data_IF_691386880135
#
_entry.id   IF_691386880135
#
_cell.length_a   1.000
_cell.length_b   1.000
_cell.length_c   1.000
_cell.angle_alpha   90.00
_cell.angle_beta   90.00
_cell.angle_gamma   90.00
#
_symmetry.space_group_name_H-M   'P 1'
#
loop_
_entity.id
_entity.type
_entity.pdbx_description
1 polymer ?
#
# COMPACT_ATOMS: atom_id res chain seq x y z
N UNK A 1 49.96 37.40 1.02
CA UNK A 1 50.22 38.35 2.21
C UNK A 1 49.09 37.58 3.34
N UNK A 2 49.47 36.91 4.17
CA UNK A 2 49.53 37.05 5.50
C UNK A 2 48.12 37.40 6.05
N UNK A 3 47.67 36.67 7.37
CA UNK A 3 48.08 36.11 8.73
C UNK A 3 47.29 34.94 9.28
N UNK A 4 48.13 33.91 10.02
CA UNK A 4 47.29 33.40 11.11
C UNK A 4 46.84 34.12 12.38
N UNK A 5 45.59 32.87 12.81
CA UNK A 5 45.76 33.45 14.63
C UNK A 5 44.78 32.12 14.52
N UNK A 6 45.60 31.12 15.30
CA UNK A 6 45.04 30.03 16.52
C UNK A 6 44.12 30.57 17.36
N UNK A 7 43.42 29.52 18.18
CA UNK A 7 43.96 29.23 19.91
C UNK A 7 42.91 28.83 20.36
N UNK A 8 43.48 27.22 21.11
CA UNK A 8 42.85 26.64 22.69
C UNK A 8 41.81 26.24 22.96
N UNK A 9 41.45 25.21 23.19
CA UNK A 9 42.23 24.21 24.10
C UNK A 9 41.12 23.88 25.49
N UNK A 10 40.83 22.98 25.58
CA UNK A 10 40.40 22.60 27.16
C UNK A 10 40.04 20.83 27.13
N UNK A 11 41.11 20.37 27.33
CA UNK A 11 40.11 18.68 28.20
C UNK A 11 40.99 19.14 29.78
N UNK A 12 39.69 18.51 30.54
CA UNK A 12 40.28 17.12 31.77
C UNK A 12 39.90 15.54 31.48
N UNK A 13 40.64 15.04 32.07
CA UNK A 13 40.47 13.62 32.29
C UNK A 13 40.72 13.23 33.82
N UNK A 14 40.42 12.26 33.77
CA UNK A 14 40.27 11.64 35.76
C UNK A 14 39.12 11.19 36.18
N UNK A 15 38.77 10.25 36.74
CA UNK A 15 39.47 9.11 37.65
C UNK A 15 38.55 7.69 37.80
N UNK A 16 39.64 6.91 37.53
CA UNK A 16 39.50 5.15 37.98
C UNK A 16 38.97 5.30 39.87
N UNK A 17 37.89 4.36 39.55
CA UNK A 17 37.70 3.52 40.97
C UNK A 17 37.60 2.07 40.77
N UNK A 18 38.78 1.59 41.23
CA UNK A 18 38.76 -0.05 41.38
C UNK A 18 37.82 -0.56 42.82
N UNK A 19 36.65 -1.34 42.62
CA UNK A 19 36.58 -2.03 43.96
C UNK A 19 36.36 -3.21 43.35
N UNK A 20 37.31 -4.59 44.49
CA UNK A 20 37.50 -5.22 44.54
C UNK A 20 36.51 -6.39 46.10
N UNK A 21 35.17 -6.59 45.46
CA UNK A 21 34.49 -7.31 46.57
C UNK A 21 34.46 -8.61 46.09
N UNK A 22 35.09 -9.86 47.23
CA UNK A 22 35.05 -11.46 47.56
C UNK A 22 33.84 -11.93 48.31
N UNK A 23 32.98 -12.58 47.21
CA UNK A 23 31.77 -13.17 48.30
C UNK A 23 32.55 -14.71 48.05
N UNK A 24 31.99 -15.25 48.95
CA UNK A 24 32.42 -16.85 48.54
C UNK A 24 30.96 -18.00 49.16
N UNK A 25 30.40 -18.72 48.88
CA UNK A 25 29.57 -19.45 49.07
C UNK A 25 28.03 -19.13 48.19
N UNK A 26 27.40 -19.77 47.11
CA UNK A 26 27.13 -21.23 47.71
C UNK A 26 26.41 -21.80 46.60
N UNK A 27 26.55 -23.26 45.96
CA UNK A 27 25.73 -23.95 44.41
C UNK A 27 24.61 -24.11 44.72
N UNK A 28 23.92 -24.23 43.60
CA UNK A 28 23.15 -24.71 42.86
C UNK A 28 22.16 -23.88 42.31
N UNK A 29 20.89 -24.45 41.81
CA UNK A 29 21.32 -25.32 40.02
C UNK A 29 21.45 -24.52 39.06
N UNK A 30 21.70 -24.94 38.25
CA UNK A 30 21.94 -24.80 36.45
C UNK A 30 20.61 -24.69 35.97
N UNK A 31 19.85 -23.45 36.04
CA UNK A 31 19.04 -22.88 35.21
C UNK A 31 18.64 -22.85 33.68
N UNK A 32 18.35 -23.92 33.04
CA UNK A 32 18.51 -23.65 31.66
C UNK A 32 16.96 -23.12 31.38
N UNK A 33 17.17 -21.61 30.95
CA UNK A 33 16.71 -20.64 30.83
C UNK A 33 16.13 -21.46 29.07
N UNK A 34 15.47 -21.81 29.15
CA UNK A 34 14.72 -22.54 28.03
C UNK A 34 14.46 -21.33 27.00
N UNK A 35 15.07 -21.09 25.96
CA UNK A 35 14.22 -20.83 24.53
C UNK A 35 13.49 -19.99 24.83
N UNK A 36 13.98 -18.45 24.89
CA UNK A 36 13.14 -17.17 24.67
C UNK A 36 12.72 -16.95 23.32
N UNK A 37 12.75 -18.39 22.16
CA UNK A 37 12.10 -18.41 20.77
C UNK A 37 11.06 -18.92 20.96
N UNK A 38 10.04 -17.79 19.95
CA UNK A 38 8.53 -18.22 20.08
C UNK A 38 7.69 -17.64 21.04
N UNK A 39 7.40 -16.63 21.78
CA UNK A 39 6.29 -15.99 22.14
C UNK A 39 6.13 -14.63 22.02
N UNK A 40 6.67 -14.18 20.97
CA UNK A 40 6.42 -12.99 20.62
C UNK A 40 5.99 -12.94 18.57
N UNK A 41 4.96 -12.86 19.10
CA UNK A 41 4.05 -12.34 17.49
C UNK A 41 2.58 -13.53 17.35
N UNK A 42 1.85 -13.20 18.13
CA UNK A 42 0.26 -13.87 18.04
C UNK A 42 0.07 -12.73 17.05
N UNK A 43 0.75 -13.02 15.89
CA UNK A 43 0.26 -12.36 14.37
C UNK A 43 -1.42 -12.73 14.65
N UNK A 44 -2.37 -11.21 15.04
CA UNK A 44 -3.47 -11.50 15.01
C UNK A 44 -4.31 -11.37 13.48
N UNK A 45 -3.74 -11.56 12.60
CA UNK A 45 -4.38 -11.18 11.60
C UNK A 45 -3.89 -13.10 10.77
N UNK A 46 -4.80 -13.73 10.54
CA UNK A 46 -4.07 -14.98 9.52
C UNK A 46 -5.17 -15.13 8.36
N UNK A 47 -4.49 -16.28 7.67
CA UNK A 47 -5.28 -16.57 6.05
C UNK A 47 -4.74 -15.32 5.26
N UNK A 48 -5.16 -15.13 4.01
CA UNK A 48 -5.34 -14.32 3.03
C UNK A 48 -5.73 -13.34 2.99
N UNK A 49 -5.35 -12.22 2.66
CA UNK A 49 -5.61 -10.30 2.00
C UNK A 49 -6.04 -10.95 0.43
N UNK A 50 -6.94 -11.42 -0.15
CA UNK A 50 -7.34 -11.16 -1.69
C UNK A 50 -7.27 -10.23 -2.21
N UNK A 51 -6.38 -9.07 -2.80
CA UNK A 51 -6.43 -8.09 -3.12
C UNK A 51 -6.49 -7.81 -4.88
N UNK A 52 -7.96 -7.62 -5.42
CA UNK A 52 -8.18 -7.73 -6.74
C UNK A 52 -7.96 -6.20 -7.55
N UNK A 53 -7.65 -6.50 -8.53
CA UNK A 53 -7.48 -5.30 -9.66
C UNK A 53 -8.23 -5.66 -10.55
N UNK A 54 -9.34 -4.97 -10.89
CA UNK A 54 -9.96 -4.93 -11.78
C UNK A 54 -9.56 -3.60 -13.30
N UNK A 55 -9.79 -3.66 -13.99
CA UNK A 55 -9.12 -2.95 -14.96
C UNK A 55 -10.05 -3.10 -16.32
N UNK A 56 -10.85 -1.60 -16.35
CA UNK A 56 -11.99 -1.36 -17.66
C UNK A 56 -11.22 -0.44 -18.42
N UNK A 57 -11.22 -0.58 -20.14
CA UNK A 57 -11.25 0.61 -21.18
C UNK A 57 -12.48 1.28 -21.96
N UNK A 58 -12.79 2.09 -22.11
CA UNK A 58 -13.40 3.02 -22.77
C UNK A 58 -12.36 3.30 -24.20
N UNK A 59 -12.89 2.98 -25.00
CA UNK A 59 -11.89 3.15 -26.61
C UNK A 59 -13.13 5.02 -27.14
N UNK A 60 -14.15 5.13 -26.90
CA UNK A 60 -14.63 6.34 -26.86
C UNK A 60 -13.81 7.42 -26.30
N UNK A 61 -12.97 7.39 -24.93
CA UNK A 61 -12.06 8.48 -24.39
C UNK A 61 -10.58 7.93 -24.25
N UNK A 62 -10.71 6.81 -25.17
CA UNK A 62 -9.25 6.71 -24.54
C UNK A 62 -8.56 5.87 -23.53
N UNK A 63 -9.38 5.80 -22.58
CA UNK A 63 -9.27 6.10 -21.11
C UNK A 63 -9.57 4.69 -20.14
N UNK A 64 -8.35 4.44 -19.24
CA UNK A 64 -8.51 3.26 -18.03
C UNK A 64 -8.89 3.53 -17.15
N UNK A 65 -10.02 2.45 -16.56
CA UNK A 65 -10.69 2.64 -15.30
C UNK A 65 -10.06 1.52 -14.37
N UNK A 66 -9.12 1.83 -13.31
CA UNK A 66 -9.06 0.60 -12.36
C UNK A 66 -9.50 0.74 -11.09
N UNK A 67 -10.44 -0.47 -10.51
CA UNK A 67 -10.64 -0.71 -9.47
C UNK A 67 -10.40 -1.68 -8.40
N UNK A 68 -10.44 -1.29 -7.27
CA UNK A 68 -10.08 -2.76 -5.87
C UNK A 68 -10.91 -2.95 -5.13
N UNK A 69 -11.99 -2.23 -4.60
CA UNK A 69 -13.08 -2.58 -4.22
C UNK A 69 -14.21 -2.29 -5.23
N UNK A 70 -15.83 -2.55 -4.69
CA UNK A 70 -16.92 -2.21 -5.60
C UNK A 70 -17.18 -1.14 -5.34
N UNK A 71 -17.63 -0.23 -6.25
CA UNK A 71 -17.64 1.32 -6.29
C UNK A 71 -18.90 1.54 -6.76
N UNK A 72 -19.42 0.96 -6.99
CA UNK A 72 -20.64 1.51 -7.46
C UNK A 72 -21.82 0.53 -7.12
N UNK A 73 -22.81 0.31 -5.99
CA UNK A 73 -23.63 -0.37 -5.67
C UNK A 73 -24.77 -0.90 -6.86
N UNK A 74 -24.37 -0.51 -8.06
CA UNK A 74 -25.09 -1.55 -9.31
C UNK A 74 -23.98 -2.37 -9.51
N UNK A 75 -23.45 -3.13 -8.84
CA UNK A 75 -22.05 -3.98 -9.36
C UNK A 75 -21.69 -3.97 -10.54
N UNK A 76 -21.71 -3.38 -11.45
CA UNK A 76 -20.99 -2.94 -12.98
C UNK A 76 -19.45 -3.35 -12.60
N UNK A 77 -18.94 -2.63 -11.34
CA UNK A 77 -17.28 -2.40 -11.57
C UNK A 77 -17.13 -3.25 -10.35
N UNK A 78 -17.59 -4.52 -9.75
CA UNK A 78 -17.44 -5.20 -9.04
C UNK A 78 -16.19 -5.54 -8.48
N UNK A 79 -15.52 -6.38 -7.76
CA UNK A 79 -14.26 -6.95 -7.20
C UNK A 79 -14.58 -7.83 -6.09
N UNK A 80 -13.08 -8.98 -6.60
CA UNK A 80 -13.29 -9.79 -5.31
C UNK A 80 -12.67 -9.77 -4.46
N UNK A 81 -11.80 -8.34 -3.93
CA UNK A 81 -11.38 -8.27 -2.87
C UNK A 81 -12.28 -8.74 -0.99
N UNK A 82 -11.27 -9.56 -0.50
CA UNK A 82 -11.45 -10.17 0.63
C UNK A 82 -10.49 -10.68 1.33
N UNK A 83 -10.89 -10.88 2.20
CA UNK A 83 -10.05 -11.64 3.25
C UNK A 83 -10.67 -13.19 3.33
N UNK A 84 -9.78 -14.39 3.10
CA UNK A 84 -10.16 -15.85 3.11
C UNK A 84 -9.27 -16.72 3.78
N UNK A 85 -9.49 -17.86 4.11
CA UNK A 85 -8.78 -18.96 4.30
C UNK A 85 -7.66 -19.03 2.87
N UNK A 86 -8.53 -18.99 2.42
CA UNK A 86 -7.65 -19.38 0.65
C UNK A 86 -7.21 -18.18 -0.25
N UNK A 87 -5.90 -18.85 -0.61
CA UNK A 87 -5.21 -17.54 -1.71
C UNK A 87 -6.37 -17.33 -3.02
N UNK A 88 -6.66 -16.72 -3.41
CA UNK A 88 -7.61 -16.70 -5.18
C UNK A 88 -6.22 -16.59 -5.93
N UNK A 89 -6.48 -17.10 -7.00
CA UNK A 89 -5.35 -16.91 -7.75
C UNK A 89 -5.55 -16.75 -9.30
N UNK A 90 -6.95 -16.22 -9.20
CA UNK A 90 -7.93 -15.27 -10.59
C UNK A 90 -8.15 -13.83 -10.04
N UNK A 91 -8.63 -13.35 -10.71
CA UNK A 91 -9.31 -11.60 -10.43
C UNK A 91 -10.53 -12.06 -10.77
N UNK A 92 -11.73 -11.89 -10.01
CA UNK A 92 -12.98 -11.57 -9.85
C UNK A 92 -13.51 -10.18 -10.21
N UNK A 93 -13.95 -9.96 -11.40
CA UNK A 93 -14.52 -8.45 -11.98
C UNK A 93 -15.68 -8.79 -12.52
N UNK A 94 -15.92 -7.39 -12.21
CA UNK A 94 -17.82 -7.18 -13.12
C UNK A 94 -17.59 -6.54 -14.41
N UNK A 95 -18.33 -6.76 -15.17
CA UNK A 95 -18.69 -6.81 -16.37
C UNK A 95 -18.26 -5.39 -16.91
N UNK A 96 -18.12 -4.45 -16.13
CA UNK A 96 -18.54 -3.15 -16.38
C UNK A 96 -19.70 -2.39 -17.00
N UNK A 97 -19.66 -1.43 -17.92
CA UNK A 97 -20.95 -0.77 -18.23
C UNK A 97 -21.79 -0.65 -19.67
N UNK A 98 -21.00 -1.29 -20.27
CA UNK A 98 -20.54 -1.81 -21.77
C UNK A 98 -19.70 -0.01 -22.62
N UNK A 99 -19.35 1.11 -21.87
CA UNK A 99 -18.83 1.55 -22.00
C UNK A 99 -17.34 1.73 -21.73
N UNK A 100 -17.13 1.15 -20.76
CA UNK A 100 -16.23 0.74 -19.90
C UNK A 100 -16.45 -0.81 -20.13
N UNK A 101 -15.14 -1.46 -20.85
CA UNK A 101 -15.21 -3.17 -20.86
C UNK A 101 -13.98 -3.93 -20.18
N UNK A 102 -14.31 -4.52 -19.56
CA UNK A 102 -12.80 -5.02 -18.44
C UNK A 102 -12.00 -5.74 -19.73
N UNK A 103 -10.90 -5.49 -19.08
CA UNK A 103 -9.51 -5.71 -19.70
C UNK A 103 -9.16 -6.97 -19.41
N UNK A 104 -9.11 -7.86 -19.44
CA UNK A 104 -8.83 -9.03 -18.37
C UNK A 104 -7.11 -9.17 -18.38
N UNK A 105 -6.28 -9.06 -19.36
CA UNK A 105 -4.75 -8.87 -19.29
C UNK A 105 -4.09 -7.37 -18.04
N UNK A 106 -5.18 -6.75 -17.86
CA UNK A 106 -4.71 -5.89 -16.97
C UNK A 106 -5.46 -5.95 -15.37
N UNK A 107 -6.39 -7.32 -15.39
CA UNK A 107 -6.64 -7.89 -14.51
C UNK A 107 -5.98 -8.58 -13.69
N UNK A 108 -5.86 -7.87 -11.87
CA UNK A 108 -5.06 -9.29 -11.12
C UNK A 108 -5.24 -9.36 -9.76
N UNK A 109 -4.65 -10.38 -9.32
CA UNK A 109 -4.98 -10.78 -7.40
C UNK A 109 -3.80 -11.06 -7.27
N UNK A 110 -3.40 -10.29 -5.94
CA UNK A 110 -2.51 -10.66 -4.96
C UNK A 110 -2.82 -11.63 -3.68
N UNK A 111 -2.51 -12.51 -3.20
CA UNK A 111 -3.02 -13.43 -2.44
C UNK A 111 -1.88 -12.99 -1.06
N UNK A 112 -2.41 -11.86 -0.25
CA UNK A 112 -1.20 -11.38 1.00
C UNK A 112 -1.92 -12.46 1.90
N UNK A 113 -0.49 -13.15 2.29
CA UNK A 113 -0.61 -14.10 3.58
C UNK A 113 -0.30 -12.80 4.65
N UNK A 114 -1.34 -12.86 5.72
CA UNK A 114 -1.34 -11.75 6.87
C UNK A 114 -0.27 -12.27 8.25
N UNK A 115 -0.09 -13.62 7.90
CA UNK A 115 0.45 -13.95 8.81
C UNK A 115 2.27 -13.83 8.90
N UNK A 116 2.12 -12.92 7.30
CA UNK A 116 4.11 -13.19 7.00
C UNK A 116 4.53 -11.93 7.82
N UNK A 117 4.17 -11.33 7.91
CA UNK A 117 4.31 -10.36 8.85
C UNK A 117 3.87 -9.20 9.86
N UNK A 118 4.34 -8.15 10.38
CA UNK A 118 3.44 -6.78 10.55
C UNK A 118 2.73 -6.05 9.66
N UNK A 119 3.57 -5.84 9.18
CA UNK A 119 3.05 -4.48 7.67
C UNK A 119 2.17 -5.12 6.38
N UNK A 120 1.21 -5.02 6.57
CA UNK A 120 0.55 -4.78 4.88
C UNK A 120 1.16 -3.58 4.47
N UNK A 121 2.23 -3.79 3.88
CA UNK A 121 3.18 -2.53 2.98
C UNK A 121 2.11 -2.36 1.05
N UNK A 122 1.08 -1.51 1.30
CA UNK A 122 0.14 -1.28 -0.09
C UNK A 122 1.42 -0.14 -0.73
N UNK A 123 1.68 -0.71 -2.07
CA UNK A 123 1.98 0.18 -3.24
C UNK A 123 0.85 0.24 -4.02
N UNK A 124 0.93 1.74 -4.31
CA UNK A 124 0.40 2.03 -5.99
C UNK A 124 1.52 2.71 -6.91
N UNK A 125 1.18 2.42 -7.88
CA UNK A 125 2.18 2.73 -9.23
C UNK A 125 0.73 3.39 -9.85
N UNK A 126 1.12 5.00 -10.52
CA UNK A 126 0.41 5.49 -11.42
C UNK A 126 1.43 5.28 -12.50
N UNK A 127 0.82 5.32 -13.88
CA UNK A 127 1.23 4.93 -14.95
C UNK A 127 0.62 6.15 -16.20
N UNK A 128 1.22 7.01 -16.73
CA UNK A 128 0.77 7.99 -17.75
C UNK A 128 0.73 7.34 -19.37
N UNK A 129 0.40 8.06 -19.68
CA UNK A 129 0.97 7.63 -21.39
C UNK A 129 0.25 9.32 -21.92
N UNK A 130 1.24 9.94 -22.35
CA UNK A 130 1.38 11.55 -22.82
C UNK A 130 0.87 12.06 -24.26
N UNK A 131 0.35 11.00 -25.21
CA UNK A 131 -0.25 10.91 -26.18
C UNK A 131 -1.61 10.84 -26.03
N UNK A 132 -2.23 10.21 -24.99
CA UNK A 132 -3.45 9.92 -25.01
C UNK A 132 -4.31 11.17 -23.64
N UNK A 133 -2.80 11.54 -22.73
CA UNK A 133 -3.09 11.39 -21.56
C UNK A 133 -3.92 11.11 -19.96
N UNK A 134 -4.12 9.64 -20.98
CA UNK A 134 -4.53 8.55 -20.13
C UNK A 134 -3.84 7.92 -18.56
N UNK A 135 -4.40 7.57 -17.59
CA UNK A 135 -4.28 7.05 -16.38
C UNK A 135 -3.88 6.01 -16.33
N UNK A 136 -3.18 5.24 -16.04
CA UNK A 136 -3.55 3.62 -15.63
C UNK A 136 -2.67 3.25 -13.61
N UNK A 137 -3.44 3.03 -13.01
CA UNK A 137 -2.73 2.86 -11.16
C UNK A 137 -2.92 1.30 -11.20
N UNK A 138 -1.93 1.03 -10.38
CA UNK A 138 -1.36 -0.24 -9.90
C UNK A 138 -1.64 -0.61 -8.68
N UNK A 139 -2.13 -1.63 -7.64
CA UNK A 139 -1.87 -2.22 -6.83
C UNK A 139 -1.55 -3.19 -6.34
N UNK A 140 -2.05 -4.01 -7.14
CA UNK A 140 -1.75 -5.03 -7.91
C UNK A 140 -0.72 -5.64 -9.18
N UNK A 141 0.10 -6.48 -9.20
CA UNK A 141 0.69 -6.74 -10.41
C UNK A 141 -0.27 -7.58 -11.15
N UNK A 142 -0.84 -6.77 -12.18
CA UNK A 142 -1.69 -7.55 -13.28
C UNK A 142 -1.00 -8.02 -14.38
N UNK A 143 -0.31 -8.23 -14.83
CA UNK A 143 0.53 -9.16 -16.07
C UNK A 143 1.70 -9.41 -15.11
N UNK A 144 1.61 -10.57 -15.51
CA UNK A 144 2.71 -11.98 -15.95
C UNK A 144 4.15 -11.58 -16.26
N UNK A 145 4.23 -10.71 -16.92
CA UNK A 145 5.48 -9.72 -17.43
C UNK A 145 6.10 -8.55 -16.87
N UNK A 146 5.54 -8.72 -15.78
CA UNK A 146 6.20 -7.74 -14.66
C UNK A 146 5.97 -6.41 -14.95
N UNK A 147 5.63 -5.56 -16.10
CA UNK A 147 5.60 -4.58 -16.51
C UNK A 147 5.05 -3.54 -15.65
N UNK A 148 4.09 -3.99 -15.60
CA UNK A 148 3.03 -3.01 -14.29
C UNK A 148 2.85 -3.67 -12.82
N UNK A 149 3.89 -4.18 -12.20
CA UNK A 149 4.12 -4.97 -10.73
C UNK A 149 4.11 -3.57 -10.44
N UNK A 150 3.83 -4.02 -8.70
CA UNK A 150 4.27 -2.97 -7.40
C UNK A 150 4.61 -3.74 -7.14
N UNK A 151 5.35 -3.27 -5.36
CA UNK A 151 5.63 -4.28 -4.53
C UNK A 151 5.31 -4.10 -3.22
N UNK A 152 3.41 -4.12 -2.90
CA UNK A 152 2.58 -4.90 -2.35
C UNK A 152 2.87 -5.88 -1.64
N UNK A 153 2.73 -6.20 -0.35
CA UNK A 153 3.21 -7.39 0.25
C UNK A 153 3.15 -7.28 1.57
N UNK A 154 3.20 -8.32 2.35
CA UNK A 154 3.22 -8.15 3.74
C UNK A 154 4.78 -8.84 4.17
N UNK A 155 5.18 -7.88 4.86
CA UNK A 155 6.40 -8.18 5.60
C UNK A 155 6.46 -7.90 7.03
N UNK A 156 7.59 -7.60 7.68
CA UNK A 156 8.29 -7.23 8.92
C UNK A 156 8.91 -5.43 8.70
N UNK A 157 8.87 -5.32 7.86
CA UNK A 157 9.24 -4.27 7.33
C UNK A 157 8.39 -3.35 6.70
N UNK A 158 8.59 -2.01 7.22
CA UNK A 158 7.72 -0.52 6.58
C UNK A 158 8.28 -0.63 5.47
N UNK A 159 7.83 -0.10 4.37
CA UNK A 159 7.97 0.68 3.05
C UNK A 159 7.50 1.44 3.08
N UNK A 160 8.40 2.68 2.51
CA UNK A 160 8.20 3.86 2.51
C UNK A 160 8.16 4.66 1.09
N UNK A 161 8.50 4.25 -0.06
CA UNK A 161 8.75 4.21 -0.96
C UNK A 161 8.07 3.06 -2.12
N UNK A 162 7.48 3.18 -2.91
CA UNK A 162 6.67 2.33 -3.99
C UNK A 162 8.05 1.89 -4.94
N UNK A 163 7.76 0.57 -5.27
CA UNK A 163 8.50 -0.58 -6.28
C UNK A 163 7.46 -0.54 -7.53
N UNK A 164 8.02 0.48 -8.22
CA UNK A 164 7.00 0.42 -9.72
C UNK A 164 7.80 -0.45 -10.70
N UNK A 165 7.00 -1.72 -11.72
CA UNK A 165 7.57 -1.98 -13.22
C UNK A 165 7.42 -1.08 -13.91
N UNK A 166 8.30 -0.88 -14.79
CA UNK A 166 8.73 -0.28 -16.00
C UNK A 166 7.83 0.63 -16.58
N UNK A 167 6.49 -0.03 -16.71
CA UNK A 167 5.18 -0.12 -18.08
C UNK A 167 5.57 -0.58 -18.91
N UNK A 168 4.87 0.05 -19.75
CA UNK A 168 4.74 -1.05 -21.40
C UNK A 168 5.93 0.10 -22.40
N UNK A 169 6.27 0.99 -22.03
CA UNK A 169 6.95 2.56 -23.05
C UNK A 169 6.09 3.54 -23.23
N UNK A 170 4.28 2.94 -23.63
CA UNK A 170 3.30 4.07 -24.11
C UNK A 170 3.03 4.52 -22.84
N UNK A 171 2.67 3.57 -21.29
CA UNK A 171 2.47 4.07 -20.50
C UNK A 171 3.59 3.68 -19.53
N UNK A 172 4.45 5.30 -19.06
CA UNK A 172 5.56 5.13 -18.17
C UNK A 172 5.03 5.50 -16.21
N UNK A 173 6.18 4.79 -15.66
CA UNK A 173 5.40 5.29 -14.09
C UNK A 173 5.77 6.82 -13.95
N UNK A 174 4.83 7.00 -12.92
CA UNK A 174 4.28 8.38 -12.63
C UNK A 174 4.62 8.87 -11.14
N UNK A 175 6.41 9.02 -10.68
CA UNK A 175 6.62 8.89 -9.37
C UNK A 175 5.93 10.02 -8.58
N UNK A 176 5.26 10.95 -9.14
CA UNK A 176 4.50 11.93 -8.20
C UNK A 176 3.44 11.28 -7.66
N UNK A 177 2.46 10.43 -8.42
CA UNK A 177 1.70 9.76 -7.90
C UNK A 177 1.35 8.61 -7.58
N UNK A 178 2.74 7.78 -8.05
CA UNK A 178 2.85 6.63 -6.91
C UNK A 178 3.09 6.48 -5.33
N UNK A 179 2.56 5.92 -4.67
CA UNK A 179 2.84 6.22 -3.31
C UNK A 179 3.03 4.63 -2.77
N UNK A 180 3.53 4.57 -1.18
CA UNK A 180 3.68 3.50 -0.27
C UNK A 180 2.72 3.42 1.20
N UNK A 181 2.13 2.67 1.32
CA UNK A 181 1.24 3.22 2.78
C UNK A 181 1.96 1.56 3.95
N UNK A 182 2.68 1.73 4.60
CA UNK A 182 2.53 0.48 5.50
C UNK A 182 1.30 0.98 6.20
N UNK A 183 1.16 -0.44 6.73
CA UNK A 183 0.00 -0.10 7.38
C UNK A 183 0.08 -1.57 8.65
N UNK A 184 0.12 -1.02 9.39
CA UNK A 184 0.19 -1.87 10.68
C UNK A 184 -0.97 -2.91 11.34
N UNK A 185 -0.73 -4.14 10.63
CA UNK A 185 -1.53 -5.32 11.12
C UNK A 185 -2.09 -5.69 12.62
N UNK A 186 -1.11 -4.77 13.65
CA UNK A 186 -1.42 -4.75 14.94
C UNK A 186 -2.84 -3.94 15.48
N UNK A 187 -2.98 -3.18 14.80
CA UNK A 187 -3.41 -1.51 14.80
C UNK A 187 -5.21 -1.67 14.70
N UNK A 188 -5.20 -2.59 14.82
CA UNK A 188 -7.00 -2.91 14.63
C UNK A 188 -7.19 -4.33 14.11
N UNK A 189 -8.92 -4.54 14.08
CA UNK A 189 -8.93 -5.63 13.02
C UNK A 189 -9.64 -5.42 11.68
N UNK A 190 -9.43 -4.80 11.04
CA UNK A 190 -10.12 -3.97 10.40
C UNK A 190 -9.26 -3.45 9.11
N UNK A 191 -9.10 -3.54 8.03
CA UNK A 191 -8.74 -2.59 6.48
C UNK A 191 -9.69 -1.81 5.72
N UNK A 192 -9.51 -0.71 6.51
CA UNK A 192 -10.58 0.28 5.72
C UNK A 192 -9.52 0.53 4.35
N UNK A 193 -10.14 -0.19 3.04
CA UNK A 193 -9.72 0.23 2.20
C UNK A 193 -10.87 1.53 1.02
N UNK A 194 -10.40 2.32 1.24
CA UNK A 194 -10.67 3.54 0.58
C UNK A 194 -10.24 3.93 -1.13
N UNK A 195 -10.77 4.07 -1.63
CA UNK A 195 -10.78 4.13 -3.50
C UNK A 195 -11.44 5.79 -3.74
N UNK A 196 -10.47 6.47 -4.14
CA UNK A 196 -10.70 7.68 -4.80
C UNK A 196 -10.44 7.57 -6.40
N UNK A 197 -11.91 8.17 -7.05
CA UNK A 197 -11.70 8.16 -8.52
C UNK A 197 -11.98 9.58 -8.49
N UNK A 198 -10.75 10.13 -9.00
CA UNK A 198 -10.98 11.41 -9.92
C UNK A 198 -11.03 11.07 -11.72
N UNK A 199 -11.85 12.14 -11.81
CA UNK A 199 -12.04 12.33 -13.54
C UNK A 199 -11.96 13.71 -13.73
N UNK A 200 -11.07 13.97 -15.37
CA UNK A 200 -10.40 14.87 -16.06
C UNK A 200 -11.37 14.75 -17.08
N UNK A 201 -12.32 16.05 -17.26
CA UNK A 201 -12.86 16.26 -18.41
C UNK A 201 -11.98 17.00 -19.68
N UNK A 202 -11.37 17.52 -19.21
CA UNK A 202 -10.20 17.92 -20.41
C UNK A 202 -9.33 17.21 -21.18
N UNK A 203 -9.05 15.62 -20.44
CA UNK A 203 -7.70 14.84 -20.71
C UNK A 203 -8.74 13.64 -20.73
N UNK A 204 -10.44 13.35 -20.77
CA UNK A 204 -11.25 12.22 -20.99
C UNK A 204 -10.76 10.94 -20.29
N UNK A 205 -9.91 10.73 -18.68
CA UNK A 205 -9.18 10.17 -18.38
C UNK A 205 -9.96 10.15 -16.76
N UNK A 206 -10.29 8.91 -16.56
CA UNK A 206 -10.22 8.39 -14.99
C UNK A 206 -8.67 8.28 -14.40
N UNK A 207 -8.43 8.36 -12.92
CA UNK A 207 -7.54 8.30 -11.89
C UNK A 207 -8.25 7.54 -10.85
N UNK A 208 -7.28 6.81 -9.90
CA UNK A 208 -7.85 5.95 -9.29
C UNK A 208 -6.53 6.63 -7.76
N UNK A 209 -7.04 6.82 -6.85
CA UNK A 209 -6.05 6.46 -5.60
C UNK A 209 -6.57 5.73 -4.22
N UNK A 210 -5.37 5.04 -3.83
CA UNK A 210 -6.47 4.12 -2.77
C UNK A 210 -5.32 4.46 -1.54
N UNK A 211 -3.68 4.76 -2.12
CA UNK A 211 -2.65 4.81 -0.82
C UNK A 211 -2.32 6.34 -1.51
N UNK A 212 -1.83 7.20 -0.13
CA UNK A 212 -1.40 8.28 0.07
C UNK A 212 -0.27 8.68 -1.37
N UNK A 213 0.26 9.45 -2.31
CA UNK A 213 1.36 10.00 -2.72
C UNK A 213 1.87 10.61 -2.70
N UNK A 214 3.53 11.58 -2.75
CA UNK A 214 3.84 12.59 -2.81
C UNK A 214 2.82 13.67 -3.20
N UNK A 215 1.97 13.62 -3.88
CA UNK A 215 1.00 14.73 -4.18
C UNK A 215 0.05 14.31 -3.54
N UNK A 216 -0.43 15.24 -2.14
CA UNK A 216 -1.60 15.08 -1.44
C UNK A 216 -2.89 15.66 -1.82
N UNK A 217 -3.03 16.30 -2.92
CA UNK A 217 -4.32 16.30 -4.14
C UNK A 217 -4.82 15.00 -3.40
N UNK A 218 -4.47 14.18 -4.44
CA UNK A 218 -5.04 13.10 -4.20
C UNK A 218 -5.15 11.51 -3.04
N UNK A 219 -5.05 12.70 -1.78
CA UNK A 219 -4.83 11.51 -0.72
C UNK A 219 -5.96 10.50 -0.38
N UNK A 220 -5.93 9.38 0.29
CA UNK A 220 -6.94 8.72 0.60
C UNK A 220 -6.68 7.93 2.26
N UNK A 221 -8.06 8.15 2.63
CA UNK A 221 -8.19 7.22 3.87
C UNK A 221 -7.73 6.07 4.32
N UNK A 222 -7.61 5.14 3.41
CA UNK A 222 -7.26 3.87 3.80
C UNK A 222 -6.51 3.68 5.00
N UNK A 223 -6.40 2.92 5.90
CA UNK A 223 -6.27 2.52 7.36
C UNK A 223 -6.08 1.00 7.80
N UNK A 224 -5.76 1.06 8.63
CA UNK A 224 -6.39 -0.60 9.83
C UNK A 224 -7.05 0.19 10.72
N UNK A 225 -7.76 0.47 11.40
CA UNK A 225 -8.92 0.27 12.95
C UNK A 225 -9.69 -0.90 12.74
N UNK A 226 -10.48 -0.56 14.39
CA UNK A 226 -11.19 -1.47 14.43
C UNK A 226 -13.21 -0.83 14.46
N UNK A 227 -12.46 0.05 13.31
CA UNK A 227 -14.35 0.47 13.15
C UNK A 227 -14.21 0.61 11.70
N UNK A 228 -15.49 0.48 11.23
CA UNK A 228 -16.07 0.29 9.68
C UNK A 228 -15.91 1.81 9.46
N UNK A 229 -15.32 2.08 8.42
CA UNK A 229 -15.41 3.03 7.85
C UNK A 229 -16.46 2.67 6.95
N UNK A 230 -17.79 3.75 6.76
CA UNK A 230 -18.81 4.12 6.02
C UNK A 230 -18.64 4.73 4.96
N UNK A 231 -17.85 5.69 4.83
CA UNK A 231 -17.76 6.83 3.52
C UNK A 231 -16.20 6.94 3.33
N UNK A 232 -16.02 7.19 1.98
CA UNK A 232 -14.96 7.49 1.63
C UNK A 232 -14.28 8.98 1.76
N UNK A 233 -12.97 8.76 2.56
CA UNK A 233 -12.50 10.13 2.70
C UNK A 233 -11.31 10.18 2.05
N UNK A 234 -11.52 11.41 0.53
CA UNK A 234 -10.54 11.52 -0.47
C UNK A 234 -10.27 13.36 -0.33
N UNK A 235 -8.88 13.06 -1.15
CA UNK A 235 -8.41 14.80 -1.34
C UNK A 235 -9.50 15.13 -2.66
N UNK A 236 -9.42 16.09 -2.55
CA UNK A 236 -10.21 16.87 -3.02
C UNK A 236 -9.69 17.42 -5.00
N UNK A 237 -8.46 16.73 -5.14
CA UNK A 237 -8.22 16.79 -6.35
C UNK A 237 -7.48 18.23 -6.41
N UNK A 238 -7.20 18.46 -8.18
CA UNK A 238 -6.28 19.54 -8.31
C UNK A 238 -7.01 20.17 -9.37
N UNK A 239 -8.59 20.50 -9.50
CA UNK A 239 -9.22 21.16 -10.94
C UNK A 239 -9.73 20.71 -11.65
N UNK A 240 -8.10 19.88 -12.42
CA UNK A 240 -7.98 19.25 -13.87
C UNK A 240 -8.80 17.90 -13.32
N UNK A 241 -8.19 16.83 -12.21
CA UNK A 241 -8.58 16.03 -11.93
C UNK A 241 -10.05 16.18 -10.45
N UNK A 242 -11.01 15.94 -10.86
CA UNK A 242 -12.34 16.80 -10.17
C UNK A 242 -12.63 15.12 -9.03
N UNK A 243 -12.62 14.90 -7.68
CA UNK A 243 -13.12 13.68 -7.49
C UNK A 243 -14.71 13.14 -7.82
N UNK A 244 -15.19 11.89 -8.00
CA UNK A 244 -15.76 11.45 -8.47
C UNK A 244 -16.44 10.27 -7.32
N UNK A 245 -17.62 11.48 -6.33
CA UNK A 245 -18.28 10.55 -5.29
C UNK A 245 -18.82 9.20 -5.79
N UNK A 246 -19.62 9.01 -7.00
CA UNK A 246 -20.27 7.64 -7.42
C UNK A 246 -19.45 6.80 -7.86
N UNK A 247 -18.19 7.03 -7.97
CA UNK A 247 -17.00 6.10 -8.12
C UNK A 247 -16.20 5.93 -6.88
N UNK A 248 -16.05 7.21 -6.24
CA UNK A 248 -15.15 6.78 -4.67
C UNK A 248 -16.33 6.10 -3.68
N UNK A 249 -15.33 4.81 -3.27
CA UNK A 249 -15.87 4.00 -1.98
C UNK A 249 -14.96 3.66 -1.00
N UNK A 250 -15.62 3.08 -0.28
CA UNK A 250 -14.89 1.92 1.38
C UNK A 250 -14.92 1.18 0.98
N UNK A 251 -14.26 0.00 1.11
CA UNK A 251 -14.48 -1.46 1.91
C UNK A 251 -13.66 -1.90 2.98
N UNK A 252 -14.51 -2.04 3.99
CA UNK A 252 -13.48 -2.76 5.70
C UNK A 252 -14.05 -4.09 5.29
N UNK A 253 -12.46 -4.79 5.01
CA UNK A 253 -12.12 -6.00 5.18
C UNK A 253 -11.82 -6.73 6.33
N UNK A 254 -12.67 -7.53 6.99
CA UNK A 254 -12.09 -8.49 8.55
C UNK A 254 -11.05 -8.49 8.50
N UNK A 255 -9.60 -8.42 9.04
CA UNK A 255 -8.41 -9.71 9.07
C UNK A 255 -8.47 -10.42 10.32
N UNK A 256 -9.55 -10.63 11.27
CA UNK A 256 -9.64 -11.80 11.62
C UNK A 256 -11.02 -12.56 12.02
#
# INVERSE_FOLDING_TARGET
MMRRTALRGWRPALALAVGAATFVGTAAPVAVAGDQRVLESAFAASGHLNLHQCAYYASSLDDHFNTFITPSGDGRYSTGTKHSATADTTAACGAGNGNHVPVPVLHGVNALDLGAGRYLNLQQCDYYRSASTDRFTTLVTPSGDGRYSTGTKVSNTKETSPTCGPGNGSHVPNPGLSGSLPLDLTTGSRLNLHQCVYYSERLKSHMTSVVPAPDRRYTTGTNISDTVDTRPVCGAGNGDYVLVPLLSAVKSVPLT
#
